data_IF_515137851942
#
_entry.id   IF_515137851942
#
_cell.length_a   1.000
_cell.length_b   1.000
_cell.length_c   1.000
_cell.angle_alpha   90.00
_cell.angle_beta   90.00
_cell.angle_gamma   90.00
#
_symmetry.space_group_name_H-M   'P 1'
#
loop_
_entity.id
_entity.type
_entity.pdbx_description
1 polymer ?
#
# COMPACT_ATOMS: atom_id res chain seq x y z
N UNK A 1 -4.33 65.03 -22.42
CA UNK A 1 -3.93 64.55 -20.94
C UNK A 1 -4.76 63.38 -20.52
N UNK A 2 -5.90 62.96 -21.68
CA UNK A 2 -6.72 61.36 -21.02
C UNK A 2 -6.00 60.35 -21.10
N UNK A 3 -4.70 60.16 -21.97
CA UNK A 3 -4.60 58.53 -22.34
C UNK A 3 -3.38 58.20 -20.73
N UNK A 4 -2.60 59.50 -21.07
CA UNK A 4 -1.91 58.90 -20.33
C UNK A 4 -1.73 58.28 -18.39
N UNK A 5 -3.07 58.65 -17.88
CA UNK A 5 -3.80 58.64 -16.92
C UNK A 5 -4.05 57.04 -16.81
N UNK A 6 -4.85 56.63 -17.62
CA UNK A 6 -5.14 54.82 -18.17
C UNK A 6 -3.69 54.10 -17.78
N UNK A 7 -2.64 54.47 -18.96
CA UNK A 7 -1.53 53.57 -18.87
C UNK A 7 -1.13 53.26 -17.63
N UNK A 8 -0.53 54.02 -16.73
CA UNK A 8 -0.68 53.94 -15.56
C UNK A 8 -1.25 53.47 -13.92
N UNK A 9 -2.82 53.62 -14.47
CA UNK A 9 -3.62 52.36 -13.69
C UNK A 9 -3.36 51.26 -14.05
N UNK A 10 -3.09 50.81 -15.76
CA UNK A 10 -2.80 49.62 -16.27
C UNK A 10 -1.69 49.02 -15.63
N UNK A 11 -0.69 49.63 -15.25
CA UNK A 11 0.69 49.18 -15.14
C UNK A 11 0.18 48.98 -13.78
N UNK A 12 0.24 48.98 -12.70
CA UNK A 12 -0.20 49.16 -11.48
C UNK A 12 -1.37 47.55 -10.99
N UNK A 13 -2.25 47.62 -11.68
CA UNK A 13 -3.17 46.34 -11.36
C UNK A 13 -2.26 45.47 -12.12
N UNK A 14 -1.22 44.95 -12.94
CA UNK A 14 -0.41 43.75 -13.18
C UNK A 14 0.54 43.63 -11.92
N UNK A 15 1.35 44.23 -11.20
CA UNK A 15 2.27 44.59 -10.16
C UNK A 15 1.32 43.89 -9.01
N UNK A 16 -0.27 43.91 -8.95
CA UNK A 16 -0.86 43.18 -7.76
C UNK A 16 -1.53 41.74 -8.42
N UNK A 17 -1.37 41.19 -9.48
CA UNK A 17 -0.85 39.73 -9.47
C UNK A 17 -0.42 39.02 -8.81
N UNK A 18 0.07 38.91 -7.37
CA UNK A 18 0.70 38.38 -6.31
C UNK A 18 0.95 36.84 -7.26
N UNK A 19 1.85 36.41 -7.39
CA UNK A 19 1.89 35.16 -7.45
C UNK A 19 0.91 34.42 -6.45
N UNK A 20 0.00 33.09 -6.86
CA UNK A 20 -0.53 32.45 -5.87
C UNK A 20 0.52 31.48 -5.53
N UNK A 21 0.57 31.92 -3.86
CA UNK A 21 1.72 31.34 -3.46
C UNK A 21 1.05 30.05 -3.27
N UNK A 22 0.90 28.46 -4.41
CA UNK A 22 0.75 27.68 -4.13
C UNK A 22 1.63 26.57 -3.14
N UNK A 23 0.86 26.63 -1.98
CA UNK A 23 1.29 25.93 -0.85
C UNK A 23 1.83 24.62 -1.37
N UNK A 24 2.98 24.42 -1.09
CA UNK A 24 3.82 23.16 -1.52
C UNK A 24 2.73 21.77 -1.10
N UNK A 25 2.44 21.07 -2.26
CA UNK A 25 1.50 20.32 -1.90
C UNK A 25 2.38 19.12 -0.40
N UNK A 26 1.67 18.70 0.29
CA UNK A 26 2.37 17.94 1.32
C UNK A 26 2.61 16.57 0.63
N UNK A 27 3.71 16.10 0.31
CA UNK A 27 4.19 14.93 0.00
C UNK A 27 4.57 13.83 0.86
N UNK A 28 3.60 12.73 0.62
CA UNK A 28 3.66 11.93 1.65
C UNK A 28 5.36 11.23 1.85
N UNK A 29 6.16 11.64 1.00
CA UNK A 29 7.44 11.04 1.43
C UNK A 29 8.42 11.98 2.08
N UNK A 30 7.73 13.23 2.64
CA UNK A 30 8.21 14.26 3.59
C UNK A 30 7.37 14.36 4.82
N UNK A 31 5.80 13.94 4.93
CA UNK A 31 5.59 13.14 5.95
C UNK A 31 5.76 12.37 7.24
N UNK A 32 6.49 12.54 8.09
CA UNK A 32 6.39 11.67 9.05
C UNK A 32 5.43 10.59 9.11
N UNK A 33 5.34 9.69 9.55
CA UNK A 33 4.34 8.35 9.66
C UNK A 33 4.33 8.69 11.05
N UNK A 34 2.45 8.35 11.09
CA UNK A 34 2.06 8.24 12.01
C UNK A 34 1.94 6.37 12.63
N UNK A 35 1.95 6.02 14.16
CA UNK A 35 1.33 4.99 14.27
C UNK A 35 -0.21 4.60 14.32
N UNK A 36 -0.88 4.25 13.83
CA UNK A 36 -2.34 3.56 13.44
C UNK A 36 -2.67 2.54 14.40
N UNK A 37 -3.75 3.00 15.13
CA UNK A 37 -4.10 2.08 16.66
C UNK A 37 -5.23 1.23 15.51
N UNK A 38 -4.61 -0.32 15.80
CA UNK A 38 -5.67 -1.19 15.39
C UNK A 38 -6.44 -1.37 15.36
N UNK A 39 -7.86 -1.83 14.09
CA UNK A 39 -9.40 -2.39 14.58
C UNK A 39 -9.08 -3.25 15.54
N UNK A 40 -10.33 -3.15 16.40
CA UNK A 40 -10.67 -4.35 16.70
C UNK A 40 -11.51 -5.27 15.39
N UNK A 41 -11.36 -6.41 15.86
CA UNK A 41 -12.23 -7.47 14.89
C UNK A 41 -13.17 -8.65 15.05
N UNK A 42 -14.03 -8.97 14.59
CA UNK A 42 -14.47 -10.52 15.42
C UNK A 42 -14.13 -11.53 15.06
N UNK A 43 -12.96 -12.32 14.44
CA UNK A 43 -11.83 -12.79 14.17
C UNK A 43 -10.79 -12.63 14.30
N UNK A 44 -10.84 -13.05 15.93
CA UNK A 44 -9.39 -12.52 16.19
C UNK A 44 -8.33 -13.64 16.26
N UNK A 45 -8.62 -14.66 15.64
CA UNK A 45 -7.96 -15.66 15.21
C UNK A 45 -7.21 -15.92 14.19
N UNK A 46 -7.65 -15.10 13.11
CA UNK A 46 -7.47 -15.14 11.94
C UNK A 46 -6.15 -14.33 11.50
N UNK A 47 -5.73 -13.20 11.62
CA UNK A 47 -4.77 -12.36 11.88
C UNK A 47 -3.95 -12.32 12.78
N UNK A 48 -2.31 -12.49 11.68
CA UNK A 48 -1.10 -13.37 12.05
C UNK A 48 -0.29 -11.81 12.45
N UNK A 49 -0.28 -10.78 11.97
CA UNK A 49 0.02 -9.38 12.36
C UNK A 49 -0.76 -8.65 12.62
N UNK A 50 -0.69 -7.38 13.43
CA UNK A 50 -1.26 -6.30 13.68
C UNK A 50 -1.81 -5.71 12.55
N UNK A 51 -1.29 -5.33 11.41
CA UNK A 51 -1.06 -5.12 10.06
C UNK A 51 -2.76 -6.00 9.38
N UNK A 52 -2.82 -7.27 9.63
CA UNK A 52 -3.98 -8.22 9.30
C UNK A 52 -5.40 -7.60 9.51
N UNK A 53 -5.56 -6.70 11.34
CA UNK A 53 -6.38 -6.50 11.37
C UNK A 53 -7.30 -4.93 10.87
N UNK A 54 -6.74 -4.71 9.92
CA UNK A 54 -7.12 -3.68 9.24
C UNK A 54 -7.27 -4.52 7.74
N UNK A 55 -6.95 -5.45 7.43
CA UNK A 55 -7.45 -5.82 6.05
C UNK A 55 -8.71 -6.44 6.68
N UNK A 56 -8.71 -7.34 7.49
CA UNK A 56 -10.11 -8.35 8.32
C UNK A 56 -11.38 -7.29 8.76
N UNK A 57 -10.70 -6.34 9.05
CA UNK A 57 -11.87 -5.08 9.33
C UNK A 57 -12.87 -4.99 7.97
N UNK A 58 -11.85 -4.40 6.94
CA UNK A 58 -12.35 -4.26 5.81
C UNK A 58 -13.34 -5.30 5.23
N UNK A 59 -12.83 -6.72 5.15
CA UNK A 59 -13.49 -7.71 5.03
C UNK A 59 -14.76 -7.91 5.95
N UNK A 60 -14.54 -7.83 7.06
CA UNK A 60 -15.84 -7.91 8.19
C UNK A 60 -17.30 -6.85 7.99
N UNK A 61 -16.64 -6.03 7.42
CA UNK A 61 -17.72 -4.50 7.15
C UNK A 61 -18.28 -4.71 6.17
N UNK A 62 -17.77 -5.15 4.71
CA UNK A 62 -18.20 -5.89 3.74
C UNK A 62 -19.36 -7.03 4.07
N UNK A 63 -19.32 -7.69 5.14
CA UNK A 63 -20.41 -9.12 5.44
C UNK A 63 -19.73 -10.15 4.86
N UNK A 64 -18.32 -10.20 4.22
CA UNK A 64 -17.48 -11.28 3.99
C UNK A 64 -16.63 -11.55 4.79
N UNK A 65 -15.45 -12.99 4.90
CA UNK A 65 -14.91 -13.56 5.55
C UNK A 65 -14.20 -13.59 4.82
N UNK A 66 -12.54 -14.06 5.54
CA UNK A 66 -11.18 -13.85 4.73
C UNK A 66 -11.77 -14.99 3.91
N UNK A 67 -10.63 -14.93 2.73
CA UNK A 67 -10.58 -16.47 1.74
C UNK A 67 -9.71 -17.48 2.39
N UNK A 68 -9.68 -19.09 2.55
CA UNK A 68 -9.39 -19.89 2.43
C UNK A 68 -7.83 -19.58 1.99
N UNK A 69 -6.96 -20.52 3.08
CA UNK A 69 -5.45 -20.01 2.55
C UNK A 69 -5.30 -20.92 1.18
N UNK A 70 -4.75 -20.81 0.16
CA UNK A 70 -4.32 -21.50 -0.93
C UNK A 70 -3.30 -22.90 -0.62
N UNK A 71 -3.57 -24.07 -1.42
CA UNK A 71 -2.63 -25.26 -1.39
C UNK A 71 -1.29 -25.15 -1.25
N UNK A 72 -0.65 -25.76 -0.44
CA UNK A 72 1.44 -25.25 -0.41
C UNK A 72 1.71 -25.33 -1.78
N UNK A 73 1.01 -26.61 -2.75
CA UNK A 73 1.92 -26.60 -4.08
C UNK A 73 1.59 -24.75 -4.97
N UNK A 74 0.22 -24.33 -4.78
CA UNK A 74 -0.10 -22.88 -5.45
C UNK A 74 0.43 -22.08 -4.45
N UNK A 75 0.60 -22.13 -3.33
CA UNK A 75 1.86 -20.94 -2.64
C UNK A 75 3.24 -20.66 -3.04
N UNK A 76 3.99 -22.13 -3.02
CA UNK A 76 4.97 -22.21 -3.55
C UNK A 76 5.20 -21.88 -5.17
N UNK A 77 4.55 -21.99 -6.33
CA UNK A 77 4.32 -21.36 -7.56
C UNK A 77 4.42 -20.07 -7.29
N UNK A 78 3.64 -19.52 -6.65
CA UNK A 78 3.27 -18.02 -6.72
C UNK A 78 4.47 -17.73 -5.97
N UNK A 79 5.43 -17.79 -5.10
CA UNK A 79 6.56 -17.18 -4.26
C UNK A 79 7.05 -16.97 -5.20
N UNK A 80 7.19 -18.38 -6.59
CA UNK A 80 8.85 -18.74 -7.15
C UNK A 80 8.61 -17.54 -8.07
N UNK A 81 6.94 -17.17 -9.11
CA UNK A 81 6.75 -16.67 -10.44
C UNK A 81 7.06 -15.12 -9.46
N UNK A 82 6.27 -14.62 -8.37
CA UNK A 82 6.62 -13.55 -7.55
C UNK A 82 7.97 -12.86 -7.60
N UNK A 83 8.91 -13.64 -6.92
CA UNK A 83 9.81 -13.35 -6.43
C UNK A 83 11.06 -13.20 -7.58
N UNK A 84 10.98 -14.47 -8.64
CA UNK A 84 12.24 -15.19 -9.43
C UNK A 84 11.43 -14.94 -11.57
N UNK A 85 10.39 -14.87 -11.16
CA UNK A 85 10.03 -14.87 -12.61
C UNK A 85 9.54 -16.02 -13.42
N UNK A 86 9.83 -17.32 -12.95
CA UNK A 86 10.33 -18.25 -13.21
C UNK A 86 9.39 -19.61 -12.51
N UNK A 87 8.55 -20.56 -13.08
CA UNK A 87 7.97 -21.13 -11.76
C UNK A 87 8.79 -22.33 -11.61
N UNK A 88 8.36 -23.34 -10.09
CA UNK A 88 9.45 -24.08 -9.61
C UNK A 88 10.05 -25.18 -10.40
N UNK A 89 11.10 -25.85 -9.94
CA UNK A 89 11.23 -27.64 -10.81
C UNK A 89 10.40 -27.80 -9.70
N UNK A 90 9.82 -29.97 -10.72
CA UNK A 90 9.58 -30.53 -9.85
C UNK A 90 10.06 -30.89 -8.70
N UNK A 91 11.08 -30.76 -8.38
CA UNK A 91 12.45 -31.30 -7.28
C UNK A 91 11.88 -29.70 -6.35
N UNK A 92 12.35 -28.69 -6.65
CA UNK A 92 12.20 -27.71 -5.56
C UNK A 92 10.86 -27.84 -4.76
N UNK A 93 9.55 -28.20 -5.84
CA UNK A 93 8.11 -28.37 -4.98
C UNK A 93 8.61 -29.38 -4.50
N UNK A 94 8.97 -30.52 -4.90
CA UNK A 94 8.36 -31.57 -3.95
C UNK A 94 9.37 -31.78 -2.84
N UNK A 95 10.41 -31.42 -2.55
CA UNK A 95 11.60 -30.67 -1.44
C UNK A 95 10.72 -30.12 -0.42
N UNK A 96 9.77 -28.90 -0.77
CA UNK A 96 9.39 -27.91 -0.23
C UNK A 96 8.01 -29.05 0.67
N UNK A 97 7.44 -29.77 -0.12
CA UNK A 97 5.94 -30.77 0.24
C UNK A 97 6.50 -31.50 0.97
N UNK A 98 7.47 -32.17 1.18
CA UNK A 98 8.11 -33.08 2.09
C UNK A 98 8.47 -32.74 3.09
N UNK A 99 9.15 -30.90 3.21
CA UNK A 99 9.44 -30.35 4.70
C UNK A 99 8.56 -30.27 5.13
N UNK A 100 8.65 -31.35 6.82
CA UNK A 100 7.67 -30.68 7.94
C UNK A 100 8.26 -30.08 8.83
N UNK A 101 8.92 -29.25 8.49
CA UNK A 101 9.25 -28.06 9.68
C UNK A 101 8.18 -27.26 9.39
N UNK A 102 7.88 -26.40 10.48
CA UNK A 102 7.20 -25.36 11.21
C UNK A 102 7.55 -24.23 10.38
N UNK A 103 8.68 -24.49 10.23
CA UNK A 103 9.05 -22.54 9.18
C UNK A 103 9.44 -23.22 8.31
N UNK A 104 8.42 -24.10 7.54
CA UNK A 104 9.26 -24.63 6.04
C UNK A 104 8.97 -22.88 4.85
N UNK A 105 8.16 -22.72 5.75
CA UNK A 105 7.64 -21.68 4.65
C UNK A 105 7.99 -20.11 4.95
N UNK A 106 8.25 -19.23 6.21
CA UNK A 106 9.41 -18.63 6.36
C UNK A 106 11.04 -19.09 5.75
N UNK A 107 11.59 -20.35 5.77
CA UNK A 107 12.64 -20.79 5.39
C UNK A 107 12.56 -20.78 3.58
N UNK A 108 11.59 -20.25 2.89
CA UNK A 108 11.58 -20.52 1.41
C UNK A 108 11.56 -18.41 0.60
N UNK A 109 11.65 -18.29 2.22
CA UNK A 109 11.04 -16.63 1.37
C UNK A 109 12.06 -15.74 2.18
#
# INVERSE_FOLDING_TARGET
MQLFVHIILFSIAVSLSGTSEEKPAKFWAFTAPSEPIAPNVQDAEWPINPIDNFILDKIERAGHGPSKKAEPRKLVRRAYLDLLGIPPTTEQLNSYLKNKNPNAWSELI
#
